data_IF_568892592426
#
_entry.id   IF_568892592426
#
_cell.length_a   1.000
_cell.length_b   1.000
_cell.length_c   1.000
_cell.angle_alpha   90.00
_cell.angle_beta   90.00
_cell.angle_gamma   90.00
#
_symmetry.space_group_name_H-M   'P 1'
#
loop_
_entity.id
_entity.type
_entity.pdbx_description
1 polymer ?
#
# COMPACT_ATOMS: atom_id res chain seq x y z
N UNK A 1 1.00 -16.64 8.48
CA UNK A 1 0.72 -17.90 9.38
C UNK A 1 1.75 -18.85 8.26
N UNK A 2 2.15 -19.95 9.07
CA UNK A 2 2.72 -21.05 9.17
C UNK A 2 1.43 -22.45 8.49
N UNK A 3 2.94 -22.41 7.59
CA UNK A 3 2.03 -24.01 6.48
C UNK A 3 1.85 -25.09 7.55
N UNK A 4 1.24 -26.52 7.61
CA UNK A 4 1.25 -27.69 7.97
C UNK A 4 2.56 -28.49 7.32
N UNK A 5 3.59 -29.05 7.99
CA UNK A 5 3.83 -30.03 7.48
C UNK A 5 3.86 -30.63 6.49
N UNK A 6 4.68 -30.61 5.55
CA UNK A 6 4.37 -31.71 4.29
C UNK A 6 3.48 -30.96 3.29
N UNK A 7 2.87 -29.87 4.12
CA UNK A 7 2.12 -28.88 2.14
C UNK A 7 3.12 -28.51 1.52
N UNK A 8 2.67 -29.16 0.37
CA UNK A 8 3.50 -28.59 -1.10
C UNK A 8 3.43 -26.75 -1.28
N UNK A 9 4.60 -26.78 -0.98
CA UNK A 9 4.68 -24.77 -1.67
C UNK A 9 5.52 -25.17 -2.98
N UNK A 10 5.05 -24.70 -3.94
CA UNK A 10 5.97 -24.88 -5.10
C UNK A 10 6.38 -23.64 -5.62
N UNK A 11 7.55 -23.44 -5.20
CA UNK A 11 8.84 -22.31 -4.93
C UNK A 11 8.75 -22.00 -7.09
N UNK A 12 8.09 -22.42 -7.70
CA UNK A 12 8.26 -21.78 -8.56
C UNK A 12 7.02 -20.90 -9.62
N UNK A 13 6.12 -21.66 -8.07
CA UNK A 13 4.74 -20.89 -8.39
C UNK A 13 4.82 -19.41 -8.26
N UNK A 14 3.82 -18.49 -8.79
CA UNK A 14 3.67 -16.98 -8.50
C UNK A 14 3.81 -16.83 -7.10
N UNK A 15 4.06 -15.79 -6.22
CA UNK A 15 3.99 -15.89 -5.03
C UNK A 15 2.84 -15.04 -4.78
N UNK A 16 2.13 -14.01 -5.50
CA UNK A 16 0.95 -13.29 -5.56
C UNK A 16 -0.03 -14.10 -6.48
N UNK A 17 -1.02 -14.77 -6.43
CA UNK A 17 -1.93 -14.94 -7.43
C UNK A 17 -3.73 -14.94 -7.58
N UNK A 18 -4.10 -14.53 -6.05
CA UNK A 18 -5.02 -13.55 -5.81
C UNK A 18 -4.94 -11.68 -5.05
N UNK A 19 -5.99 -11.74 -5.27
CA UNK A 19 -6.56 -10.21 -4.19
C UNK A 19 -7.81 -10.42 -4.15
N UNK A 20 -8.11 -10.04 -2.89
CA UNK A 20 -9.82 -9.12 -2.68
C UNK A 20 -9.99 -7.74 -2.32
N UNK A 21 -10.48 -7.54 -2.92
CA UNK A 21 -10.64 -6.04 -3.15
C UNK A 21 -12.33 -6.08 -2.12
N UNK A 22 -12.21 -4.88 -1.52
CA UNK A 22 -13.55 -4.79 -0.81
C UNK A 22 -13.66 -3.26 -0.33
N UNK A 23 -15.01 -3.18 0.33
CA UNK A 23 -15.10 -1.90 0.56
C UNK A 23 -15.33 -1.87 2.16
N UNK A 24 -14.84 -1.14 3.15
CA UNK A 24 -14.73 -1.07 4.22
C UNK A 24 -16.12 -0.96 5.03
N UNK A 25 -16.45 -0.88 6.00
CA UNK A 25 -17.22 -0.69 6.66
C UNK A 25 -17.89 0.31 7.13
N UNK A 26 -18.97 1.57 6.46
CA UNK A 26 -19.03 2.54 6.79
C UNK A 26 -18.37 3.40 5.58
N UNK A 27 -17.56 3.09 4.48
CA UNK A 27 -16.61 3.70 3.66
C UNK A 27 -17.74 4.15 2.53
N UNK A 28 -17.46 5.62 2.23
CA UNK A 28 -18.54 5.79 0.68
C UNK A 28 -17.58 5.76 -0.30
N UNK A 29 -16.41 5.32 -0.39
CA UNK A 29 -14.99 4.56 -1.42
C UNK A 29 -15.30 3.27 -1.75
N UNK A 30 -15.60 2.74 -2.57
CA UNK A 30 -15.81 1.74 -3.26
C UNK A 30 -14.53 1.19 -3.39
N UNK A 31 -14.13 -0.16 -2.81
CA UNK A 31 -13.05 -0.77 -3.09
C UNK A 31 -11.30 -0.29 -2.71
N UNK A 32 -11.84 0.24 -1.33
CA UNK A 32 -10.64 1.08 -0.86
C UNK A 32 -9.92 0.69 0.25
N UNK A 33 -10.01 -0.47 0.10
CA UNK A 33 -9.20 -2.08 1.10
C UNK A 33 -9.07 -3.10 -0.05
N UNK A 34 -7.66 -3.61 0.70
CA UNK A 34 -7.27 -5.00 -0.70
C UNK A 34 -6.54 -5.76 0.52
N UNK A 35 -6.96 -6.95 0.33
CA UNK A 35 -5.80 -8.14 1.23
C UNK A 35 -5.27 -8.87 -0.18
N UNK A 36 -4.07 -9.31 -0.22
CA UNK A 36 -2.97 -9.97 -1.08
C UNK A 36 -2.89 -11.03 -0.18
N UNK A 37 -2.79 -12.66 -1.01
CA UNK A 37 -2.63 -13.60 -0.19
C UNK A 37 -0.93 -13.65 -1.03
N UNK A 38 -0.08 -13.89 -0.42
CA UNK A 38 1.73 -14.39 -0.76
C UNK A 38 1.83 -16.03 -0.23
N UNK A 39 2.08 -16.74 -1.00
CA UNK A 39 2.98 -17.95 -0.71
C UNK A 39 4.33 -17.21 -0.06
N UNK A 40 5.36 -17.73 0.89
CA UNK A 40 6.51 -17.48 1.10
C UNK A 40 6.42 -16.26 2.46
N UNK A 41 6.47 -16.43 3.45
CA UNK A 41 6.34 -15.44 4.32
C UNK A 41 7.55 -15.13 4.61
N UNK A 42 8.54 -14.24 3.77
CA UNK A 42 10.20 -13.97 4.17
C UNK A 42 9.70 -12.70 4.38
N UNK A 43 9.99 -11.64 5.30
CA UNK A 43 9.57 -10.02 5.43
C UNK A 43 10.48 -10.18 4.47
N UNK A 44 9.68 -8.44 3.49
CA UNK A 44 10.43 -7.80 2.36
C UNK A 44 12.02 -8.01 2.61
N UNK A 45 12.41 -8.58 1.27
CA UNK A 45 14.16 -8.24 1.51
C UNK A 45 14.53 -9.47 1.73
N UNK A 46 14.19 -10.32 2.51
CA UNK A 46 14.78 -11.86 2.74
C UNK A 46 14.91 -12.74 1.46
N UNK A 47 15.39 -13.60 2.15
CA UNK A 47 15.88 -14.79 0.94
C UNK A 47 14.42 -15.23 1.00
N UNK A 48 13.93 -15.93 -0.09
CA UNK A 48 12.79 -16.53 -0.29
C UNK A 48 12.63 -18.31 0.18
N UNK A 49 14.20 -18.18 0.08
CA UNK A 49 14.50 -20.11 0.71
C UNK A 49 13.63 -19.71 2.12
N UNK A 50 13.82 -18.79 3.18
CA UNK A 50 13.68 -18.78 4.74
C UNK A 50 12.30 -18.68 4.91
N UNK A 51 11.32 -18.30 3.86
CA UNK A 51 10.03 -18.67 4.45
C UNK A 51 9.24 -19.66 4.25
N UNK A 52 8.60 -20.14 4.87
CA UNK A 52 7.84 -21.82 4.85
C UNK A 52 6.16 -21.36 5.36
N UNK A 53 5.71 -19.61 4.99
CA UNK A 53 4.42 -19.96 5.02
C UNK A 53 3.51 -18.97 4.24
N UNK A 54 2.47 -18.88 4.79
CA UNK A 54 1.38 -17.81 3.93
C UNK A 54 1.44 -16.43 4.89
N UNK A 55 1.79 -15.27 3.93
CA UNK A 55 1.54 -14.23 4.03
C UNK A 55 -0.25 -13.23 3.73
N UNK A 56 -0.83 -12.59 4.54
CA UNK A 56 -2.14 -12.18 4.18
C UNK A 56 -1.63 -10.28 4.65
N UNK A 57 -1.57 -9.89 3.25
CA UNK A 57 -1.19 -8.11 3.45
C UNK A 57 -2.65 -7.72 3.40
N UNK A 58 -2.70 -6.77 4.24
CA UNK A 58 -3.83 -5.66 4.22
C UNK A 58 -3.47 -4.59 3.64
N UNK A 59 -3.92 -3.94 2.69
CA UNK A 59 -3.53 -3.22 1.85
C UNK A 59 -4.62 -1.84 2.43
N UNK A 60 -4.48 -0.78 2.67
CA UNK A 60 -5.45 0.61 2.44
C UNK A 60 -4.89 1.43 1.23
N UNK A 61 -6.33 1.50 0.56
CA UNK A 61 -6.15 1.88 -0.83
C UNK A 61 -5.99 3.66 -0.74
N UNK A 62 -7.39 4.28 -0.33
CA UNK A 62 -7.44 5.57 -0.34
C UNK A 62 -7.24 5.82 0.97
N UNK A 63 -6.14 6.07 1.62
CA UNK A 63 -5.49 6.66 3.09
C UNK A 63 -6.22 8.14 2.94
N UNK A 64 -7.06 8.79 4.52
CA UNK A 64 -7.26 9.94 4.92
C UNK A 64 -6.13 10.76 4.66
N UNK A 65 -5.01 10.01 5.72
CA UNK A 65 -3.71 10.49 6.22
C UNK A 65 -2.56 10.66 5.03
N UNK A 66 -1.70 11.75 4.98
CA UNK A 66 -1.13 12.55 4.00
C UNK A 66 0.41 12.83 4.64
N UNK A 67 1.16 11.91 4.20
CA UNK A 67 2.53 12.10 4.84
C UNK A 67 3.49 14.08 3.78
N UNK A 68 4.79 14.18 4.03
CA UNK A 68 5.51 15.34 3.95
C UNK A 68 6.86 15.07 3.39
N UNK A 69 7.02 15.02 2.03
CA UNK A 69 8.36 15.09 1.40
C UNK A 69 8.95 17.34 1.88
N UNK A 70 10.24 16.72 2.44
CA UNK A 70 11.20 18.06 2.66
C UNK A 70 12.29 17.71 2.09
N UNK A 71 13.13 19.16 1.28
CA UNK A 71 14.34 19.03 1.41
C UNK A 71 14.91 19.63 2.12
N UNK A 72 15.72 18.89 2.59
CA UNK A 72 16.71 19.55 4.07
C UNK A 72 17.98 20.37 3.72
N UNK A 73 18.69 20.49 2.22
CA UNK A 73 19.43 21.32 1.83
C UNK A 73 19.75 21.05 0.54
N UNK A 74 20.22 21.62 -0.29
CA UNK A 74 20.25 22.32 -1.93
C UNK A 74 21.32 20.81 -2.33
N UNK A 75 22.29 19.94 -1.67
CA UNK A 75 22.87 19.29 -1.69
C UNK A 75 22.28 17.69 -2.44
N UNK A 76 22.13 17.84 -3.92
CA UNK A 76 21.37 16.93 -4.49
C UNK A 76 21.34 14.89 -3.75
N UNK A 77 22.91 14.70 -3.08
CA UNK A 77 23.02 13.77 -2.58
C UNK A 77 22.35 13.23 -1.15
N UNK A 78 22.00 14.60 -0.48
CA UNK A 78 21.54 14.25 0.78
C UNK A 78 19.75 13.99 0.77
N UNK A 79 19.52 12.81 1.41
CA UNK A 79 18.52 12.30 1.59
C UNK A 79 17.13 13.24 2.23
N UNK A 80 16.26 14.24 1.38
CA UNK A 80 15.49 14.56 1.63
C UNK A 80 14.30 13.66 2.89
N UNK A 81 14.04 14.70 3.76
CA UNK A 81 13.23 14.71 5.05
C UNK A 81 11.89 13.60 4.45
N UNK A 82 11.45 12.46 4.81
CA UNK A 82 10.44 11.46 4.64
C UNK A 82 9.57 11.45 5.80
N UNK A 83 8.76 12.29 5.97
CA UNK A 83 6.91 11.59 7.12
C UNK A 83 6.31 11.41 6.54
N UNK A 84 6.02 10.07 6.51
CA UNK A 84 5.01 9.03 6.01
C UNK A 84 3.91 8.99 7.15
N UNK A 85 3.66 9.49 8.15
CA UNK A 85 2.36 9.55 9.07
C UNK A 85 1.35 8.68 8.70
N UNK A 86 1.98 7.26 8.54
CA UNK A 86 0.77 6.66 8.29
C UNK A 86 -0.23 6.08 9.32
N UNK A 87 -0.95 5.23 9.37
CA UNK A 87 -2.41 5.65 10.56
C UNK A 87 -2.42 7.04 11.02
N UNK A 88 -2.08 7.99 11.54
CA UNK A 88 -2.07 9.27 11.75
C UNK A 88 -3.83 9.45 12.34
N UNK A 89 -4.53 8.97 10.92
CA UNK A 89 -5.77 9.22 10.77
C UNK A 89 -6.63 8.58 11.99
N UNK A 90 -7.71 8.54 12.67
CA UNK A 90 -8.49 7.74 13.27
C UNK A 90 -9.46 6.32 12.45
N UNK A 91 -9.85 6.92 11.33
CA UNK A 91 -10.66 6.32 10.28
C UNK A 91 -9.72 5.37 9.32
N UNK A 92 -8.18 5.62 9.26
CA UNK A 92 -7.16 4.84 8.05
C UNK A 92 -7.09 3.41 9.03
N UNK A 93 -6.83 3.79 10.77
CA UNK A 93 -6.53 2.88 11.71
C UNK A 93 -7.90 1.84 11.31
N UNK A 94 -9.14 2.68 11.66
CA UNK A 94 -10.35 1.72 11.27
C UNK A 94 -10.49 0.67 10.78
N UNK A 95 -10.51 1.24 8.95
CA UNK A 95 -10.29 0.26 8.30
C UNK A 95 -9.26 -0.96 8.22
N UNK A 96 -8.14 -0.70 8.83
CA UNK A 96 -7.11 -1.61 9.01
C UNK A 96 -6.98 -2.72 9.92
N UNK A 97 -7.42 -1.98 11.11
CA UNK A 97 -8.58 -2.96 12.01
C UNK A 97 -9.60 -3.91 11.30
N UNK A 98 -10.30 -3.14 10.51
CA UNK A 98 -11.19 -4.48 10.02
C UNK A 98 -10.56 -4.92 8.93
N UNK A 99 -9.76 -4.94 8.02
CA UNK A 99 -8.80 -5.68 6.95
C UNK A 99 -8.17 -6.66 8.46
N UNK A 100 -7.27 -6.38 9.24
CA UNK A 100 -6.74 -7.43 9.65
C UNK A 100 -7.93 -8.76 10.47
N UNK A 101 -8.71 -8.07 10.97
CA UNK A 101 -10.02 -9.11 10.98
C UNK A 101 -10.82 -9.96 10.65
N UNK A 102 -10.70 -9.78 8.76
CA UNK A 102 -11.16 -10.18 7.69
C UNK A 102 -10.55 -11.20 7.89
N UNK A 103 -9.11 -10.57 7.82
CA UNK A 103 -7.96 -11.65 7.35
C UNK A 103 -7.64 -12.87 8.04
N UNK A 104 -8.66 -13.14 9.84
CA UNK A 104 -8.21 -13.50 10.61
C UNK A 104 -9.50 -14.56 10.54
N UNK A 105 -10.57 -13.86 9.71
CA UNK A 105 -12.05 -14.78 9.81
C UNK A 105 -11.58 -15.88 8.14
N UNK A 106 -10.97 -15.23 7.39
CA UNK A 106 -10.68 -15.91 6.09
C UNK A 106 -9.97 -17.31 6.60
N UNK A 107 -8.67 -17.23 7.63
CA UNK A 107 -7.98 -18.09 8.00
C UNK A 107 -8.67 -19.27 8.92
N UNK A 108 -9.69 -18.84 9.38
CA UNK A 108 -11.09 -19.87 10.02
C UNK A 108 -11.90 -20.75 8.94
N UNK A 109 -11.64 -20.29 7.74
CA UNK A 109 -12.49 -21.10 6.48
C UNK A 109 -11.92 -22.44 6.38
N UNK A 110 -12.77 -23.62 5.94
CA UNK A 110 -12.64 -24.57 6.27
C UNK A 110 -11.31 -24.86 4.63
N UNK A 111 -11.37 -23.97 3.68
CA UNK A 111 -10.34 -24.24 2.44
C UNK A 111 -8.55 -23.67 3.20
N UNK A 112 -9.09 -23.44 4.21
CA UNK A 112 -7.24 -23.39 5.02
C UNK A 112 -6.97 -24.38 5.98
N UNK A 113 -8.10 -24.99 6.64
CA UNK A 113 -7.88 -26.01 7.54
C UNK A 113 -7.02 -27.16 7.82
N UNK A 114 -6.38 -27.81 5.97
CA UNK A 114 -5.69 -28.20 5.95
C UNK A 114 -4.06 -27.83 5.22
N UNK A 115 -4.06 -26.63 5.01
CA UNK A 115 -3.07 -25.64 4.59
C UNK A 115 -2.28 -25.22 6.07
N UNK A 116 -3.16 -24.52 6.87
CA UNK A 116 -2.62 -23.66 7.46
C UNK A 116 -2.42 -24.43 8.98
N UNK A 117 -1.25 -24.11 9.88
CA UNK A 117 -0.90 -24.66 11.21
C UNK A 117 -1.10 -23.62 12.05
N UNK A 118 -0.91 -22.61 12.35
CA UNK A 118 -1.17 -21.65 13.05
C UNK A 118 -0.97 -19.67 12.53
N UNK A 119 -1.45 -19.18 13.15
CA UNK A 119 -1.40 -18.01 13.24
C UNK A 119 -0.02 -17.07 13.49
N UNK A 120 1.26 -16.73 13.02
CA UNK A 120 2.32 -15.89 13.34
C UNK A 120 2.16 -15.01 14.38
N UNK A 121 1.43 -14.00 13.35
CA UNK A 121 1.21 -12.49 13.76
C UNK A 121 0.26 -12.29 13.29
N UNK A 122 -0.95 -11.26 13.77
CA UNK A 122 -1.02 -11.00 15.07
C UNK A 122 -1.31 -11.93 16.04
N UNK A 123 -0.88 -11.97 17.55
CA UNK A 123 -1.15 -12.84 18.47
C UNK A 123 -2.21 -12.20 19.69
N UNK A 124 -2.68 -13.55 20.04
CA UNK A 124 -3.86 -12.88 20.66
C UNK A 124 -3.88 -11.90 21.78
N UNK A 125 -2.86 -11.55 22.52
CA UNK A 125 -2.26 -10.31 23.30
C UNK A 125 -2.60 -9.12 22.23
N UNK A 126 -2.25 -9.19 20.68
CA UNK A 126 -2.98 -7.86 19.99
C UNK A 126 -4.16 -7.64 19.51
N UNK A 127 -4.89 -8.54 20.09
CA UNK A 127 -5.91 -8.75 19.43
C UNK A 127 -7.22 -8.62 20.49
N UNK A 128 -6.67 -8.38 22.02
CA UNK A 128 -7.41 -8.19 22.75
C UNK A 128 -8.67 -7.23 22.83
N UNK A 129 -7.76 -5.89 22.77
CA UNK A 129 -8.56 -4.51 22.26
C UNK A 129 -8.08 -3.48 21.02
N UNK A 130 -8.89 -2.86 20.62
CA UNK A 130 -8.39 -1.87 19.06
C UNK A 130 -7.37 -0.94 19.85
N UNK A 131 -7.09 -0.75 20.99
CA UNK A 131 -5.85 0.18 21.54
C UNK A 131 -4.54 -0.97 21.14
N UNK A 132 -4.51 -2.35 21.88
CA UNK A 132 -3.84 -3.23 21.53
C UNK A 132 -3.32 -3.64 19.82
N UNK A 133 -4.59 -3.54 19.32
CA UNK A 133 -4.35 -3.79 17.61
C UNK A 133 -3.86 -2.73 16.95
N UNK A 134 -3.92 -1.68 16.92
CA UNK A 134 -3.64 -0.13 16.74
C UNK A 134 -1.88 0.03 17.09
N UNK A 135 -1.65 -0.62 18.12
CA UNK A 135 -0.55 -0.57 18.74
C UNK A 135 0.58 -2.08 17.83
N UNK A 136 -0.11 -3.13 17.38
CA UNK A 136 0.49 -3.95 16.52
C UNK A 136 0.60 -2.92 15.32
N UNK A 137 -0.45 -2.69 14.68
CA UNK A 137 -0.40 -1.91 13.33
C UNK A 137 0.82 -0.85 13.20
N UNK A 138 0.93 -0.23 13.72
CA UNK A 138 2.13 0.73 14.00
C UNK A 138 2.70 0.48 14.10
N UNK A 139 3.71 -0.59 14.64
CA UNK A 139 4.66 -1.54 14.38
C UNK A 139 4.93 -2.14 13.31
N UNK A 140 3.65 -2.74 12.83
CA UNK A 140 4.03 -3.92 11.75
C UNK A 140 3.56 -2.49 10.33
N UNK A 141 2.92 -1.53 10.10
CA UNK A 141 2.34 -1.02 8.90
C UNK A 141 4.23 -0.53 8.33
N UNK A 142 3.62 -0.76 6.81
CA UNK A 142 4.51 -0.38 5.66
C UNK A 142 4.56 0.20 4.45
N UNK A 143 5.36 0.70 3.80
CA UNK A 143 4.56 0.95 2.61
C UNK A 143 4.28 -0.04 1.43
N UNK A 144 3.56 -0.12 0.40
CA UNK A 144 3.16 -0.99 -0.50
C UNK A 144 4.21 -0.30 -1.66
N UNK A 145 4.74 0.51 -1.87
CA UNK A 145 5.93 1.80 -2.47
C UNK A 145 4.58 2.19 -3.73
N UNK A 146 3.51 2.62 -3.35
CA UNK A 146 2.56 3.36 -4.52
C UNK A 146 2.31 4.55 -3.90
N UNK A 147 3.55 5.32 -3.65
CA UNK A 147 3.31 6.71 -2.68
C UNK A 147 3.36 7.73 -3.78
N UNK A 148 2.62 8.72 -3.71
CA UNK A 148 2.05 9.16 -4.90
C UNK A 148 1.37 10.57 -4.55
N UNK A 149 1.83 11.68 -5.32
CA UNK A 149 1.16 13.00 -5.06
C UNK A 149 2.12 14.40 -4.86
N UNK A 150 2.93 13.74 -4.85
CA UNK A 150 4.61 14.72 -4.48
C UNK A 150 4.70 15.88 -5.29
N UNK A 151 4.16 15.46 -6.58
CA UNK A 151 3.98 16.61 -7.36
C UNK A 151 2.80 16.68 -8.05
N UNK A 152 1.39 16.89 -7.52
CA UNK A 152 0.31 16.15 -7.70
C UNK A 152 -0.04 17.67 -9.01
N UNK A 153 -1.00 17.32 -9.75
CA UNK A 153 -1.67 18.11 -10.78
C UNK A 153 -2.74 18.45 -9.87
N UNK A 154 -3.42 19.40 -10.83
CA UNK A 154 -4.54 20.62 -10.08
C UNK A 154 -4.80 21.34 -10.94
N UNK A 155 -6.52 21.80 -10.35
CA UNK A 155 -6.95 23.43 -11.37
C UNK A 155 -6.04 24.39 -10.82
N UNK A 156 -6.11 25.75 -10.99
CA UNK A 156 -5.15 26.50 -11.09
C UNK A 156 -5.39 27.14 -9.58
N UNK A 157 -6.57 27.22 -9.01
CA UNK A 157 -7.80 27.54 -7.82
C UNK A 157 -6.79 26.53 -6.60
N UNK A 158 -6.03 25.35 -6.76
CA UNK A 158 -5.48 24.68 -6.20
C UNK A 158 -4.09 25.06 -5.82
N UNK A 159 -3.79 25.69 -4.80
CA UNK A 159 -2.20 26.33 -4.33
C UNK A 159 -1.57 25.35 -4.23
N UNK A 160 -1.96 24.02 -3.66
CA UNK A 160 -0.90 22.76 -3.61
C UNK A 160 -0.64 21.89 -4.93
N UNK A 161 -1.20 22.34 -6.29
CA UNK A 161 -0.48 21.51 -7.61
C UNK A 161 0.38 22.49 -8.09
N UNK A 162 1.02 21.15 -8.20
CA UNK A 162 2.78 21.85 -8.83
C UNK A 162 2.36 21.30 -10.43
N UNK A 163 1.58 20.96 -10.74
CA UNK A 163 1.64 21.06 -12.02
C UNK A 163 0.12 20.96 -12.67
N UNK A 164 0.34 21.51 -13.78
CA UNK A 164 -1.38 21.32 -14.69
C UNK A 164 -1.19 19.53 -15.36
N UNK A 165 -2.97 20.04 -15.68
CA UNK A 165 -3.20 18.45 -16.47
C UNK A 165 -2.36 18.24 -17.93
N UNK A 166 -1.91 19.13 -18.22
CA UNK A 166 -0.49 18.59 -18.94
C UNK A 166 0.60 17.81 -18.81
N UNK A 167 0.82 17.90 -17.11
CA UNK A 167 1.82 17.46 -16.62
C UNK A 167 3.34 18.72 -16.66
N UNK A 168 2.87 19.94 -16.94
CA UNK A 168 4.07 21.17 -17.04
C UNK A 168 4.41 21.87 -15.47
N UNK A 169 5.20 22.02 -14.69
CA UNK A 169 5.34 22.25 -13.28
C UNK A 169 5.39 24.02 -13.50
N UNK A 170 4.16 24.73 -12.75
CA UNK A 170 3.83 25.85 -12.61
C UNK A 170 4.95 26.69 -12.18
N UNK A 171 5.09 27.67 -12.86
CA UNK A 171 5.68 28.66 -12.69
C UNK A 171 7.15 28.32 -13.50
N UNK A 172 7.63 27.56 -14.03
CA UNK A 172 8.53 27.21 -14.86
C UNK A 172 8.03 26.88 -16.34
N UNK A 173 9.25 26.96 -17.40
CA UNK A 173 9.30 27.09 -18.57
C UNK A 173 10.13 25.97 -18.76
N UNK A 174 9.29 24.77 -19.89
CA UNK A 174 10.09 23.70 -20.64
C UNK A 174 10.18 22.42 -19.57
N UNK A 175 9.46 22.73 -18.57
CA UNK A 175 9.81 21.45 -17.25
C UNK A 175 8.55 20.61 -16.77
N UNK A 176 8.36 19.34 -17.02
CA UNK A 176 7.47 18.26 -17.21
C UNK A 176 7.97 17.34 -16.09
N UNK A 177 6.78 16.60 -14.96
CA UNK A 177 6.93 15.84 -14.35
C UNK A 177 5.63 14.58 -14.38
N UNK A 178 6.40 13.53 -14.77
CA UNK A 178 5.57 12.19 -15.94
C UNK A 178 5.64 11.32 -14.77
N UNK A 179 5.51 10.97 -13.77
CA UNK A 179 5.48 9.30 -12.67
C UNK A 179 4.15 9.70 -11.83
N UNK A 180 4.59 8.83 -10.90
CA UNK A 180 3.23 8.58 -9.84
C UNK A 180 3.29 9.20 -9.01
N UNK A 181 4.15 10.43 -8.54
CA UNK A 181 3.88 11.52 -8.32
C UNK A 181 2.77 12.48 -8.44
N UNK A 182 2.43 12.54 -9.70
CA UNK A 182 1.59 13.49 -10.49
C UNK A 182 0.26 13.29 -10.21
N UNK A 183 -0.31 12.11 -9.64
CA UNK A 183 -1.66 11.66 -9.24
C UNK A 183 -2.26 12.66 -8.03
N UNK A 184 -3.23 13.60 -8.29
CA UNK A 184 -4.04 14.52 -7.58
C UNK A 184 -4.04 13.67 -5.87
N UNK A 185 -4.59 12.16 -6.02
CA UNK A 185 -4.52 11.46 -4.67
C UNK A 185 -4.47 9.80 -5.25
N UNK A 186 -4.24 9.32 -4.31
CA UNK A 186 -3.56 8.19 -4.30
C UNK A 186 -4.63 7.13 -4.86
N UNK A 187 -4.78 6.35 -5.91
CA UNK A 187 -5.72 5.82 -6.14
C UNK A 187 -5.56 4.16 -5.77
N UNK A 188 -6.98 3.76 -5.96
CA UNK A 188 -7.48 2.18 -5.44
C UNK A 188 -6.94 1.17 -6.35
N UNK A 189 -6.08 1.36 -6.58
CA UNK A 189 -5.08 0.01 -7.37
C UNK A 189 -3.58 0.36 -7.24
N UNK A 190 -3.05 -0.72 -7.70
CA UNK A 190 -1.60 -0.37 -8.10
C UNK A 190 -1.35 0.36 -8.91
N UNK A 191 -0.08 1.36 -8.79
CA UNK A 191 -0.01 2.18 -10.02
C UNK A 191 0.93 1.88 -10.68
N UNK A 192 1.29 0.66 -11.63
CA UNK A 192 1.94 1.14 -12.49
C UNK A 192 1.75 1.25 -13.63
N UNK A 193 0.51 0.09 -13.99
CA UNK A 193 -0.48 0.58 -15.26
C UNK A 193 -0.77 1.53 -15.37
N UNK A 194 -1.06 2.58 -14.85
CA UNK A 194 -1.82 3.83 -14.58
C UNK A 194 -0.78 4.58 -15.32
N UNK A 195 0.65 4.66 -14.45
CA UNK A 195 1.74 5.51 -14.37
C UNK A 195 2.25 5.10 -16.05
N UNK A 196 2.18 4.35 -16.18
CA UNK A 196 2.60 3.89 -17.71
C UNK A 196 1.73 4.54 -18.90
N UNK A 197 0.34 4.26 -18.26
CA UNK A 197 -0.45 5.29 -19.51
C UNK A 197 -0.42 6.63 -19.53
N UNK A 198 0.12 7.51 -18.27
CA UNK A 198 0.02 8.68 -18.10
C UNK A 198 1.42 9.43 -18.84
N UNK A 199 2.64 8.35 -19.05
CA UNK A 199 3.83 8.65 -19.40
C UNK A 199 3.59 8.20 -21.08
N UNK A 200 3.06 7.54 -21.81
CA UNK A 200 2.60 7.43 -22.97
C UNK A 200 1.99 8.51 -23.75
N UNK A 201 0.76 8.72 -22.75
CA UNK A 201 -0.28 10.25 -23.14
C UNK A 201 0.53 11.38 -23.37
N UNK A 202 1.25 11.55 -22.13
CA UNK A 202 2.32 13.01 -21.78
C UNK A 202 3.45 12.58 -23.30
N UNK A 203 3.78 11.68 -23.35
CA UNK A 203 4.58 11.45 -24.45
C UNK A 203 3.97 11.97 -25.75
N UNK A 204 3.28 11.11 -26.39
CA UNK A 204 2.15 11.82 -27.44
C UNK A 204 1.64 13.23 -27.38
N UNK A 205 1.82 13.83 -26.30
CA UNK A 205 2.05 15.63 -26.36
C UNK A 205 3.00 16.27 -26.59
N UNK A 206 4.41 15.41 -26.70
CA UNK A 206 5.38 15.83 -26.71
C UNK A 206 6.44 15.94 -28.07
N UNK A 207 5.77 14.49 -28.94
CA UNK A 207 5.94 14.36 -30.76
C UNK A 207 4.88 15.68 -31.34
#
# INVERSE_FOLDING_TARGET
VSVKEGFPLDPEAPRSQLALRYTAAGSSDRNDMQILVSSFSSPMGADPAEGEGIRFTCVLELAVGAGEVKLVSTNPHEQPFLDYRYLQEPWDRERMREGVRLCLQLLEHDAYKDIVQECITPTSQDLVSDETLDQWLMRNVTTTQHISGTCKMGPDSDQMAVLDQYCHVRGLEGLRVVDVSVLPDCIRANTNATTIMIAERVADWMS
#
